data_IF_603406676369
#
_entry.id   IF_603406676369
#
_cell.length_a   1.000
_cell.length_b   1.000
_cell.length_c   1.000
_cell.angle_alpha   90.00
_cell.angle_beta   90.00
_cell.angle_gamma   90.00
#
_symmetry.space_group_name_H-M   'P 1'
#
loop_
_entity.id
_entity.type
_entity.pdbx_description
1 polymer ?
#
# COMPACT_ATOMS: atom_id res chain seq x y z
N UNK A 1 -8.66 -50.37 -35.53
CA UNK A 1 -8.17 -49.15 -36.27
C UNK A 1 -8.99 -48.11 -35.32
N UNK A 2 -8.19 -47.42 -34.00
CA UNK A 2 -9.26 -46.54 -33.70
C UNK A 2 -9.08 -44.92 -34.24
N UNK A 3 -9.89 -44.46 -34.45
CA UNK A 3 -9.56 -43.07 -35.17
C UNK A 3 -10.13 -42.04 -33.88
N UNK A 4 -8.84 -41.14 -33.82
CA UNK A 4 -9.11 -40.12 -32.80
C UNK A 4 -10.01 -38.72 -33.08
N UNK A 5 -10.69 -39.01 -32.00
CA UNK A 5 -11.75 -38.11 -31.78
C UNK A 5 -11.22 -36.53 -31.59
N UNK A 6 -11.65 -35.69 -32.66
CA UNK A 6 -11.02 -34.36 -31.92
C UNK A 6 -12.02 -33.87 -31.30
N UNK A 7 -11.84 -33.35 -30.13
CA UNK A 7 -12.56 -32.30 -29.53
C UNK A 7 -12.73 -31.06 -30.20
N UNK A 8 -13.49 -30.46 -29.53
CA UNK A 8 -13.63 -29.49 -30.38
C UNK A 8 -13.21 -28.23 -30.85
N UNK A 9 -13.15 -27.37 -31.94
CA UNK A 9 -12.73 -25.78 -32.61
C UNK A 9 -12.53 -25.43 -30.91
N UNK A 10 -11.19 -24.90 -29.94
CA UNK A 10 -10.44 -24.30 -29.16
C UNK A 10 -10.55 -22.95 -30.11
N UNK A 11 -12.21 -22.13 -30.07
CA UNK A 11 -12.43 -20.74 -30.52
C UNK A 11 -10.97 -19.82 -30.53
N UNK A 12 -11.19 -19.14 -32.25
CA UNK A 12 -10.16 -18.90 -33.06
C UNK A 12 -9.48 -17.61 -31.43
N UNK A 13 -8.36 -17.69 -31.06
CA UNK A 13 -7.61 -16.49 -29.89
C UNK A 13 -7.61 -15.29 -30.88
N UNK A 14 -8.45 -14.16 -30.74
CA UNK A 14 -8.37 -12.99 -31.25
C UNK A 14 -6.88 -12.47 -30.62
N UNK A 15 -5.65 -11.77 -31.02
CA UNK A 15 -5.17 -11.23 -30.61
C UNK A 15 -5.70 -9.64 -29.81
N UNK A 16 -5.00 -9.57 -28.36
CA UNK A 16 -5.34 -8.24 -27.60
C UNK A 16 -5.62 -6.81 -29.38
N UNK A 17 -7.30 -6.16 -28.78
CA UNK A 17 -7.19 -5.13 -29.70
C UNK A 17 -6.01 -3.86 -28.60
N UNK A 18 -5.07 -3.36 -29.57
CA UNK A 18 -4.75 -2.37 -29.11
C UNK A 18 -4.87 -0.78 -29.24
N UNK A 19 -5.80 -0.52 -28.09
CA UNK A 19 -6.44 0.78 -28.18
C UNK A 19 -5.43 2.01 -28.14
N UNK A 20 -5.41 3.08 -28.74
CA UNK A 20 -4.80 4.36 -29.19
C UNK A 20 -3.54 4.27 -29.13
N UNK A 21 -3.19 3.23 -30.50
CA UNK A 21 -2.24 3.14 -31.49
C UNK A 21 -1.12 4.52 -31.83
N UNK A 22 -2.25 5.63 -31.49
CA UNK A 22 -1.39 6.80 -32.10
C UNK A 22 -1.31 7.69 -30.95
N UNK A 23 -1.51 7.20 -29.71
CA UNK A 23 -1.13 8.16 -28.50
C UNK A 23 0.83 7.36 -27.62
N UNK A 24 1.61 8.41 -28.29
CA UNK A 24 3.18 8.47 -27.65
C UNK A 24 3.25 9.19 -26.36
N UNK A 25 2.64 9.39 -25.38
CA UNK A 25 3.21 10.16 -24.79
C UNK A 25 5.10 10.70 -24.33
N UNK A 26 5.42 11.20 -24.17
CA UNK A 26 6.68 11.69 -23.81
C UNK A 26 7.39 11.05 -22.71
N UNK A 27 8.53 10.17 -22.89
CA UNK A 27 9.06 9.39 -21.81
C UNK A 27 8.82 10.33 -20.30
N UNK A 28 8.83 10.13 -19.17
CA UNK A 28 8.23 10.54 -17.92
C UNK A 28 10.18 11.92 -18.16
N UNK A 29 10.09 12.98 -16.90
CA UNK A 29 11.40 13.24 -17.04
C UNK A 29 12.40 12.36 -16.08
N UNK A 30 13.51 12.52 -15.93
CA UNK A 30 14.40 11.67 -15.40
C UNK A 30 14.76 12.05 -14.07
N UNK A 31 14.69 13.08 -13.42
CA UNK A 31 14.09 13.53 -12.23
C UNK A 31 12.93 12.59 -11.65
N UNK A 32 11.65 12.30 -12.52
CA UNK A 32 10.80 12.14 -12.03
C UNK A 32 11.14 10.24 -12.35
N UNK A 33 11.03 10.00 -10.76
CA UNK A 33 11.24 8.58 -10.48
C UNK A 33 9.88 8.04 -10.16
N UNK A 34 8.77 7.49 -10.82
CA UNK A 34 7.70 7.02 -10.18
C UNK A 34 8.44 5.71 -9.72
N UNK A 35 8.20 5.31 -8.14
CA UNK A 35 8.27 4.13 -7.15
C UNK A 35 9.70 4.16 -7.00
N UNK A 36 9.90 5.72 -6.33
CA UNK A 36 11.64 6.06 -5.54
C UNK A 36 11.11 5.61 -4.22
N UNK A 37 12.01 5.78 -3.57
CA UNK A 37 11.68 5.58 -1.19
C UNK A 37 11.52 7.61 -1.03
N UNK A 38 10.15 7.99 -0.55
CA UNK A 38 10.74 9.39 -0.35
C UNK A 38 11.03 9.70 1.07
N UNK A 39 12.09 10.41 0.96
CA UNK A 39 12.47 10.64 2.40
C UNK A 39 11.46 11.60 2.68
N UNK A 40 10.79 11.63 3.63
CA UNK A 40 10.00 12.70 4.75
C UNK A 40 11.15 13.75 5.43
N UNK A 41 10.62 14.40 5.25
CA UNK A 41 11.47 16.22 5.32
C UNK A 41 10.97 16.04 6.79
N UNK A 42 11.61 17.14 7.57
CA UNK A 42 11.26 17.99 8.62
C UNK A 42 11.91 16.80 9.92
N UNK A 43 11.66 15.56 10.12
CA UNK A 43 12.04 14.85 10.51
C UNK A 43 13.27 15.05 11.36
N UNK A 44 13.47 14.44 12.91
CA UNK A 44 14.90 14.46 13.36
C UNK A 44 15.38 13.05 12.39
N UNK A 45 16.80 13.21 12.68
CA UNK A 45 17.33 11.34 11.93
C UNK A 45 16.97 10.30 13.58
N UNK A 46 17.05 9.13 13.17
CA UNK A 46 16.90 7.94 13.77
C UNK A 46 18.21 7.43 14.12
N UNK A 47 19.03 7.65 14.97
CA UNK A 47 20.36 7.36 15.39
C UNK A 47 20.87 6.10 15.82
N UNK A 48 19.31 5.13 16.19
CA UNK A 48 19.56 3.70 16.66
C UNK A 48 19.00 3.11 15.66
N UNK A 49 18.46 3.52 14.25
CA UNK A 49 17.92 2.74 13.28
C UNK A 49 16.55 1.77 13.41
N UNK A 50 15.94 2.53 14.63
CA UNK A 50 14.86 1.95 14.76
C UNK A 50 12.97 2.65 14.95
N UNK A 51 12.18 2.32 13.67
CA UNK A 51 11.39 3.11 13.81
C UNK A 51 10.09 3.13 15.22
N UNK A 52 10.55 1.63 16.27
CA UNK A 52 9.79 1.44 17.55
C UNK A 52 9.99 3.11 18.09
N UNK A 53 10.93 3.25 18.17
CA UNK A 53 11.01 4.71 19.25
C UNK A 53 10.63 6.18 18.38
N UNK A 54 9.89 6.08 17.24
CA UNK A 54 9.60 7.52 16.50
C UNK A 54 7.60 7.51 16.48
N UNK A 55 7.48 8.30 16.84
CA UNK A 55 5.98 8.97 16.82
C UNK A 55 5.39 8.70 15.20
N UNK A 56 4.62 7.64 15.30
CA UNK A 56 4.21 7.34 13.88
C UNK A 56 3.05 8.13 13.26
N UNK A 57 2.34 8.98 14.17
CA UNK A 57 1.29 10.15 13.31
C UNK A 57 2.63 11.75 13.43
N UNK A 58 3.34 11.62 14.01
CA UNK A 58 4.59 13.15 13.47
C UNK A 58 5.18 12.28 12.03
N UNK A 59 5.27 11.41 11.57
CA UNK A 59 5.77 10.58 10.47
C UNK A 59 4.80 10.74 9.68
N UNK A 60 3.59 10.36 9.49
CA UNK A 60 2.70 10.83 9.06
C UNK A 60 2.12 11.89 8.23
N UNK A 61 2.22 13.07 9.37
CA UNK A 61 1.71 14.14 9.05
C UNK A 61 2.69 14.85 8.49
N UNK A 62 4.39 14.73 8.83
CA UNK A 62 5.45 15.11 7.68
C UNK A 62 5.36 14.59 6.64
N UNK A 63 5.04 13.42 6.16
CA UNK A 63 4.98 13.21 4.78
C UNK A 63 3.39 13.76 3.71
N UNK A 64 2.70 13.61 4.42
CA UNK A 64 1.44 14.37 3.89
C UNK A 64 1.57 15.80 3.62
N UNK A 65 2.13 16.06 4.46
CA UNK A 65 2.05 17.36 4.15
C UNK A 65 3.28 17.90 3.29
N UNK A 66 4.11 17.08 3.23
CA UNK A 66 5.23 17.10 2.13
C UNK A 66 4.91 16.56 1.01
N UNK A 67 4.23 15.81 1.07
CA UNK A 67 3.54 15.22 -0.76
C UNK A 67 2.30 16.28 -0.91
N UNK A 68 1.62 16.97 0.09
CA UNK A 68 0.34 17.86 -0.82
C UNK A 68 1.62 19.23 -1.30
N UNK A 69 2.43 19.50 -0.67
CA UNK A 69 3.00 20.65 -0.73
C UNK A 69 3.60 20.30 -2.51
N UNK A 70 4.16 18.96 -3.04
CA UNK A 70 5.05 18.20 -3.61
C UNK A 70 4.10 18.89 -5.21
N UNK A 71 2.92 18.30 -4.83
CA UNK A 71 1.85 18.30 -5.83
C UNK A 71 0.95 19.27 -5.84
N UNK A 72 0.85 20.51 -5.20
CA UNK A 72 0.38 21.30 -5.04
C UNK A 72 -0.96 21.25 -4.50
N UNK A 73 -0.95 20.51 -3.57
CA UNK A 73 -2.76 19.75 -3.56
C UNK A 73 -3.80 18.92 -4.78
N UNK A 74 -3.44 18.94 -5.68
CA UNK A 74 -3.93 18.44 -6.92
C UNK A 74 -4.31 16.72 -6.63
N UNK A 75 -4.06 16.67 -5.09
CA UNK A 75 -4.25 15.23 -5.03
C UNK A 75 -3.64 14.14 -6.15
N UNK A 76 -2.65 14.09 -6.28
CA UNK A 76 -1.64 12.99 -7.16
C UNK A 76 -0.79 12.28 -6.46
N UNK A 77 0.38 13.10 -5.44
CA UNK A 77 0.40 12.00 -4.16
C UNK A 77 0.00 11.60 -3.18
N UNK A 78 -1.01 12.70 -2.69
CA UNK A 78 -1.68 12.45 -1.54
C UNK A 78 -3.33 12.69 -2.10
N UNK A 79 -4.06 11.73 -0.84
CA UNK A 79 -5.66 12.78 -1.28
C UNK A 79 -5.74 14.22 -0.49
N UNK A 80 -6.19 14.97 -1.16
CA UNK A 80 -6.79 16.15 -0.36
C UNK A 80 -7.30 16.48 0.90
N UNK A 81 -7.63 15.01 1.37
CA UNK A 81 -8.74 15.07 2.59
C UNK A 81 -7.62 14.82 3.61
N UNK A 82 -6.31 14.09 3.18
CA UNK A 82 -5.49 13.11 4.44
C UNK A 82 -5.19 14.93 5.41
N UNK A 83 -4.60 15.80 4.81
CA UNK A 83 -4.00 17.26 5.53
C UNK A 83 -4.86 17.38 6.63
N UNK A 84 -6.77 17.61 5.72
CA UNK A 84 -8.00 18.08 6.97
C UNK A 84 -7.61 16.40 8.10
N UNK A 85 -7.64 15.37 7.82
CA UNK A 85 -7.64 14.40 8.54
C UNK A 85 -6.38 14.17 9.55
N UNK A 86 -5.70 14.78 9.23
CA UNK A 86 -4.28 14.34 9.94
C UNK A 86 -4.40 15.58 10.96
N UNK A 87 -5.18 16.54 10.72
CA UNK A 87 -5.43 17.86 12.06
C UNK A 87 -5.95 17.39 12.89
N UNK A 88 -6.96 16.87 12.59
CA UNK A 88 -7.71 15.54 13.95
C UNK A 88 -6.42 15.34 15.00
N UNK A 89 -5.22 15.04 14.45
CA UNK A 89 -4.33 14.29 15.66
C UNK A 89 -4.04 15.40 16.68
N UNK A 90 -3.76 14.72 17.51
CA UNK A 90 -2.83 15.58 18.63
C UNK A 90 -1.45 15.41 18.84
N UNK A 91 -0.66 15.86 19.56
CA UNK A 91 1.02 15.53 19.68
C UNK A 91 0.96 14.18 20.21
N UNK A 92 0.50 13.37 21.01
CA UNK A 92 0.26 12.14 21.55
C UNK A 92 0.54 11.01 20.62
N UNK A 93 1.27 9.93 21.07
CA UNK A 93 1.95 9.08 20.06
C UNK A 93 0.80 8.29 19.49
N UNK A 94 -0.19 7.89 20.08
CA UNK A 94 -1.53 7.54 19.31
C UNK A 94 -2.43 8.58 18.93
N UNK A 95 -2.06 9.98 18.78
CA UNK A 95 -2.31 10.73 18.14
C UNK A 95 -4.24 11.46 18.85
N UNK A 96 -4.06 10.71 20.31
CA UNK A 96 -5.37 11.10 20.44
C UNK A 96 -6.83 10.51 20.10
N UNK A 97 -7.93 10.78 20.40
CA UNK A 97 -9.03 9.87 20.36
C UNK A 97 -10.04 10.32 18.67
N UNK A 98 -9.64 11.29 18.20
CA UNK A 98 -9.83 11.68 16.99
C UNK A 98 -8.90 11.37 16.04
N UNK A 99 -8.03 10.68 15.98
CA UNK A 99 -6.90 10.85 15.00
C UNK A 99 -6.92 9.39 14.44
N UNK A 100 -7.56 10.20 12.95
CA UNK A 100 -7.79 8.57 12.13
C UNK A 100 -6.40 8.06 11.87
N UNK A 101 -5.44 7.94 12.12
CA UNK A 101 -4.17 7.21 11.82
C UNK A 101 -4.18 6.04 12.56
N UNK A 102 -4.27 4.67 12.08
CA UNK A 102 -4.54 3.74 12.46
C UNK A 102 -3.14 3.09 13.24
N UNK A 103 -3.20 2.77 14.20
CA UNK A 103 -2.16 2.29 15.57
C UNK A 103 -0.67 1.53 14.64
N UNK A 104 0.15 1.95 14.68
CA UNK A 104 1.41 1.05 13.63
C UNK A 104 1.67 -0.11 13.95
N UNK A 105 1.96 -0.70 13.09
CA UNK A 105 2.39 -2.14 13.01
C UNK A 105 3.67 -2.40 12.67
N UNK A 106 4.79 -2.93 13.38
CA UNK A 106 5.99 -2.88 13.21
C UNK A 106 6.75 -4.61 13.14
N UNK A 107 6.99 -4.58 11.31
CA UNK A 107 7.50 -5.87 10.54
C UNK A 107 8.51 -5.82 9.67
N UNK A 108 9.95 -6.60 10.16
CA UNK A 108 11.04 -6.68 9.17
C UNK A 108 10.81 -6.91 7.50
N UNK A 109 10.21 -5.87 6.69
CA UNK A 109 9.93 -6.06 5.35
C UNK A 109 10.96 -5.64 4.44
N UNK A 110 11.97 -5.59 4.69
CA UNK A 110 13.18 -5.97 3.77
C UNK A 110 14.39 -6.86 4.33
N UNK A 111 13.98 -7.71 5.05
CA UNK A 111 14.67 -8.70 5.23
C UNK A 111 16.23 -8.04 6.17
N UNK A 112 16.17 -7.01 6.64
CA UNK A 112 17.43 -6.09 6.83
C UNK A 112 17.58 -6.02 8.37
N UNK A 113 16.39 -6.81 9.06
CA UNK A 113 16.47 -6.99 10.68
C UNK A 113 15.72 -5.84 11.27
N UNK A 114 15.38 -4.99 10.72
CA UNK A 114 14.90 -3.34 10.86
C UNK A 114 13.52 -3.58 10.82
N UNK A 115 12.70 -3.30 11.67
CA UNK A 115 11.41 -3.34 11.70
C UNK A 115 11.04 -2.18 10.78
N UNK A 116 10.39 -1.93 9.25
CA UNK A 116 9.53 -0.95 9.00
C UNK A 116 8.12 -0.78 9.72
N UNK A 117 7.55 0.69 9.74
CA UNK A 117 6.33 0.99 10.02
C UNK A 117 5.25 0.92 9.31
N UNK A 118 4.29 0.08 9.38
CA UNK A 118 3.02 0.18 8.61
C UNK A 118 1.66 0.45 9.39
N UNK A 119 1.12 1.72 8.78
CA UNK A 119 0.21 2.70 9.26
C UNK A 119 -1.22 3.10 8.04
N UNK A 120 -1.90 3.22 8.09
CA UNK A 120 -2.69 3.47 7.67
C UNK A 120 -3.16 5.18 8.38
N UNK A 121 -3.66 5.82 7.15
CA UNK A 121 -4.62 7.03 7.22
C UNK A 121 -5.88 6.88 6.52
N UNK A 122 -7.07 7.01 7.70
CA UNK A 122 -8.45 6.50 7.34
C UNK A 122 -9.58 8.79 6.84
N UNK A 123 -9.64 8.11 5.42
CA UNK A 123 -9.49 9.56 4.78
C UNK A 123 -11.19 9.91 4.91
N UNK A 124 -11.69 8.46 4.96
CA UNK A 124 -13.19 8.66 4.90
C UNK A 124 -13.73 7.45 5.75
N UNK A 125 -15.44 6.90 6.14
CA UNK A 125 -15.60 5.43 6.08
C UNK A 125 -14.72 4.47 5.57
N UNK A 126 -14.37 4.57 4.42
CA UNK A 126 -14.06 3.87 3.11
C UNK A 126 -12.42 3.76 2.81
N UNK A 127 -12.48 4.54 2.38
CA UNK A 127 -11.24 5.05 1.88
C UNK A 127 -9.75 5.17 3.05
N UNK A 128 -9.05 4.71 2.75
CA UNK A 128 -7.98 5.18 4.12
C UNK A 128 -6.27 5.26 2.16
N UNK A 129 -5.21 6.02 3.05
CA UNK A 129 -4.21 5.74 3.26
C UNK A 129 -2.99 4.89 3.35
N UNK A 130 -3.10 3.63 2.76
CA UNK A 130 -1.63 2.64 3.68
C UNK A 130 -0.17 3.34 3.35
N UNK A 131 0.15 3.58 4.43
CA UNK A 131 1.75 4.22 4.34
C UNK A 131 2.90 3.01 4.79
N UNK A 132 3.89 2.56 4.34
CA UNK A 132 5.05 1.94 5.12
C UNK A 132 6.58 2.77 5.01
N UNK A 133 6.72 3.31 5.93
CA UNK A 133 8.21 3.45 6.57
C UNK A 133 9.28 2.44 6.96
N UNK A 134 10.71 2.71 5.95
CA UNK A 134 11.79 2.64 6.85
C UNK A 134 12.57 3.52 6.95
N UNK A 135 14.17 3.20 7.64
CA UNK A 135 14.70 3.90 8.11
C UNK A 135 16.02 3.74 7.22
N UNK A 136 16.79 4.70 6.57
CA UNK A 136 18.29 4.32 5.38
C UNK A 136 19.27 4.44 6.63
N UNK A 137 20.04 3.94 6.37
CA UNK A 137 21.73 4.07 6.91
C UNK A 137 21.88 5.06 7.74
N UNK A 138 21.85 6.21 7.10
CA UNK A 138 22.06 7.59 7.59
C UNK A 138 20.87 8.27 8.04
N UNK A 139 20.17 7.04 9.30
CA UNK A 139 19.21 7.39 9.93
C UNK A 139 18.10 8.64 9.33
N UNK A 140 17.41 8.64 8.11
CA UNK A 140 16.42 9.16 7.76
C UNK A 140 15.19 8.24 7.33
N UNK A 141 14.12 8.70 7.57
CA UNK A 141 12.96 8.29 7.63
C UNK A 141 12.54 8.07 5.98
N UNK A 142 12.25 7.48 5.39
CA UNK A 142 11.73 7.32 3.91
C UNK A 142 10.22 6.10 3.73
N UNK A 143 9.44 6.77 3.18
CA UNK A 143 8.39 6.24 2.67
C UNK A 143 8.98 5.46 1.50
N UNK A 144 8.21 3.89 1.72
CA UNK A 144 8.45 3.14 0.58
C UNK A 144 7.78 2.35 0.38
N UNK A 145 6.35 2.75 0.54
CA UNK A 145 5.22 2.30 0.15
C UNK A 145 4.01 3.07 0.43
N UNK A 146 3.22 4.01 -0.52
CA UNK A 146 2.27 5.18 -0.54
C UNK A 146 0.66 4.20 -1.32
N UNK A 147 -0.59 3.65 -0.49
CA UNK A 147 -1.60 3.20 -1.47
C UNK A 147 -2.92 3.70 -0.96
N UNK A 148 -3.48 4.49 -2.15
CA UNK A 148 -4.86 4.55 -1.81
C UNK A 148 -5.62 3.69 -2.14
N UNK A 149 -6.62 2.95 -1.11
CA UNK A 149 -6.92 1.68 -0.60
C UNK A 149 -8.36 1.50 -0.12
N UNK A 150 -9.16 0.74 -0.21
CA UNK A 150 -10.46 0.52 0.46
C UNK A 150 -9.76 -1.02 1.44
N UNK A 151 -9.41 -0.42 2.34
CA UNK A 151 -8.49 -1.10 3.70
C UNK A 151 -9.93 -2.43 4.04
N UNK A 152 -9.67 -3.39 3.54
CA UNK A 152 -10.49 -4.74 4.78
C UNK A 152 -10.01 -5.27 5.29
N UNK A 153 -8.46 -5.74 4.49
CA UNK A 153 -6.99 -6.28 5.48
C UNK A 153 -5.81 -6.15 5.13
N UNK A 154 -4.82 -5.71 5.92
CA UNK A 154 -3.47 -5.67 6.13
C UNK A 154 -2.83 -6.75 6.41
N UNK A 155 -1.94 -8.04 5.98
CA UNK A 155 -1.52 -8.81 6.43
C UNK A 155 0.06 -9.28 6.15
N UNK A 156 1.21 -9.43 6.75
CA UNK A 156 2.44 -9.60 6.54
C UNK A 156 2.45 -10.92 6.77
N UNK A 157 3.50 -11.55 5.69
CA UNK A 157 3.80 -12.69 6.32
C UNK A 157 5.52 -12.77 5.65
N UNK A 158 6.12 -13.19 6.53
CA UNK A 158 7.77 -13.04 5.73
C UNK A 158 7.52 -11.43 5.52
N UNK A 159 8.43 -11.64 4.55
CA UNK A 159 8.26 -9.56 3.69
C UNK A 159 7.47 -9.45 2.82
N UNK A 160 6.29 -10.13 2.31
CA UNK A 160 5.41 -9.63 2.00
C UNK A 160 4.55 -8.89 3.03
N UNK A 161 3.49 -8.01 1.78
CA UNK A 161 2.63 -7.05 2.73
C UNK A 161 1.38 -7.15 1.52
N UNK A 162 0.82 -7.73 2.01
CA UNK A 162 -0.75 -8.47 1.21
C UNK A 162 -1.78 -7.18 1.87
N UNK A 163 -2.81 -6.67 0.61
CA UNK A 163 -3.62 -5.54 0.71
C UNK A 163 -4.71 -6.03 0.21
N UNK A 164 -6.02 -6.67 1.10
CA UNK A 164 -7.31 -6.92 0.59
C UNK A 164 -7.76 -5.68 0.56
N UNK A 165 -8.56 -6.11 -0.67
CA UNK A 165 -9.66 -5.31 -0.77
C UNK A 165 -11.39 -5.88 -1.46
N UNK A 166 -11.99 -4.77 -1.10
CA UNK A 166 -13.95 -5.63 -1.44
C UNK A 166 -13.53 -5.39 -3.03
N UNK A 167 -14.06 -6.21 -3.58
CA UNK A 167 -14.78 -5.92 -5.16
C UNK A 167 -16.19 -5.59 -5.27
N UNK A 168 -16.36 -5.21 -6.65
CA UNK A 168 -18.14 -5.45 -6.52
C UNK A 168 -18.98 -6.52 -6.76
N UNK A 169 -17.75 -7.33 -6.61
CA UNK A 169 -18.54 -9.21 -6.70
C UNK A 169 -18.53 -9.25 -5.56
N UNK A 170 -19.03 -9.28 -4.45
CA UNK A 170 -18.95 -9.90 -2.88
C UNK A 170 -18.38 -11.70 -2.76
N UNK A 171 -18.44 -12.29 -3.69
CA UNK A 171 -17.76 -13.55 -3.57
C UNK A 171 -16.38 -13.60 -4.24
N UNK A 172 -15.41 -12.27 -3.79
CA UNK A 172 -14.49 -12.07 -4.46
C UNK A 172 -13.78 -10.68 -3.29
N UNK A 173 -12.77 -11.09 -3.01
CA UNK A 173 -11.86 -10.16 -2.78
C UNK A 173 -10.34 -9.61 -3.49
N UNK A 174 -9.85 -8.77 -4.10
CA UNK A 174 -8.51 -8.37 -4.56
C UNK A 174 -7.39 -8.62 -3.12
N UNK A 175 -7.05 -9.24 -3.85
CA UNK A 175 -5.11 -9.52 -2.71
C UNK A 175 -3.80 -8.60 -3.82
N UNK A 176 -3.30 -7.34 -3.39
CA UNK A 176 -2.85 -6.84 -4.16
C UNK A 176 -1.05 -6.89 -2.91
N UNK A 177 -0.14 -8.23 -3.17
CA UNK A 177 0.54 -8.57 -2.80
C UNK A 177 2.14 -7.96 -3.03
N UNK A 178 2.91 -7.20 -2.10
CA UNK A 178 3.61 -6.14 -2.07
C UNK A 178 4.96 -7.03 -1.30
N UNK A 179 5.89 -6.43 -2.44
CA UNK A 179 7.58 -7.41 -2.17
C UNK A 179 8.47 -6.02 -2.14
N UNK A 180 9.65 -5.94 -1.29
CA UNK A 180 10.98 -5.48 -0.58
C UNK A 180 11.50 -5.58 -2.37
N UNK A 181 11.94 -4.31 -3.45
CA UNK A 181 12.61 -4.27 -4.16
C UNK A 181 14.18 -3.30 -3.84
N UNK A 182 15.16 -4.36 -3.14
CA UNK A 182 16.43 -3.02 -3.05
C UNK A 182 17.41 -2.88 -3.89
N UNK A 183 16.91 -2.43 -5.39
CA UNK A 183 17.35 -1.72 -6.20
C UNK A 183 16.61 -0.19 -6.20
N UNK A 184 15.06 -0.43 -6.18
CA UNK A 184 13.97 0.60 -6.41
C UNK A 184 14.03 1.15 -4.96
N UNK A 185 14.40 0.56 -3.70
CA UNK A 185 14.16 1.09 -2.74
C UNK A 185 12.54 1.24 -2.07
N UNK A 186 11.80 0.21 -3.00
CA UNK A 186 10.36 0.64 -2.26
C UNK A 186 9.54 -0.42 -2.58
N UNK A 187 8.38 -1.24 -1.57
CA UNK A 187 7.43 -2.21 -1.75
C UNK A 187 7.20 -2.06 -3.32
N UNK A 188 7.37 -2.87 -3.97
CA UNK A 188 6.80 -3.20 -5.62
C UNK A 188 5.71 -4.18 -5.62
N UNK A 189 4.62 -3.86 -6.18
CA UNK A 189 3.55 -4.78 -6.46
C UNK A 189 3.99 -6.49 -7.35
N UNK A 190 4.05 -7.28 -6.48
CA UNK A 190 4.58 -8.39 -7.03
C UNK A 190 3.24 -9.60 -7.92
N UNK A 191 1.83 -9.29 -7.35
CA UNK A 191 1.19 -10.03 -7.92
C UNK A 191 -0.40 -9.64 -6.96
N UNK A 192 -1.14 -9.82 -8.00
CA UNK A 192 -2.32 -8.99 -7.76
C UNK A 192 -3.15 -10.22 -8.77
N UNK A 193 -4.05 -10.80 -7.30
CA UNK A 193 -5.37 -12.30 -7.68
C UNK A 193 -6.75 -11.55 -6.85
N UNK A 194 -7.34 -12.14 -7.42
CA UNK A 194 -8.85 -12.86 -6.86
C UNK A 194 -9.14 -14.14 -6.37
N UNK A 195 -8.94 -13.79 -5.33
CA UNK A 195 -9.29 -14.86 -3.96
C UNK A 195 -10.93 -15.13 -3.73
N UNK A 196 -10.90 -15.77 -3.33
CA UNK A 196 -12.81 -16.91 -3.43
C UNK A 196 -13.36 -15.97 -1.80
N UNK A 197 -14.41 -16.09 -1.36
CA UNK A 197 -14.38 -15.95 -0.12
C UNK A 197 -14.46 -17.09 0.80
N UNK A 198 -15.08 -18.27 -0.23
CA UNK A 198 -15.38 -19.68 -0.21
C UNK A 198 -14.08 -20.69 0.28
N UNK A 199 -13.14 -20.26 -0.14
CA UNK A 199 -11.47 -20.87 0.34
C UNK A 199 -11.23 -20.09 1.49
N UNK A 200 -11.67 -19.10 2.27
CA UNK A 200 -11.04 -18.63 3.49
C UNK A 200 -11.53 -19.03 4.52
N UNK A 201 -12.87 -20.17 4.57
CA UNK A 201 -13.39 -20.86 5.55
C UNK A 201 -12.62 -21.55 6.43
N UNK A 202 -11.48 -21.89 6.19
CA UNK A 202 -10.49 -23.05 6.70
C UNK A 202 -9.15 -21.90 7.46
N UNK A 203 -9.17 -20.42 7.86
CA UNK A 203 -8.51 -19.88 8.31
C UNK A 203 -8.75 -19.09 9.51
N UNK A 204 -8.57 -19.16 10.77
CA UNK A 204 -9.26 -18.71 11.99
C UNK A 204 -8.89 -17.39 11.80
N UNK A 205 -10.64 -16.57 12.36
CA UNK A 205 -10.66 -15.20 12.55
C UNK A 205 -10.24 -14.41 13.91
N UNK A 206 -10.49 -13.41 13.91
CA UNK A 206 -9.68 -12.54 14.96
C UNK A 206 -11.29 -12.12 15.37
N UNK A 207 -11.47 -12.25 16.89
CA UNK A 207 -13.04 -12.18 17.17
C UNK A 207 -13.78 -10.83 16.66
N UNK A 208 -13.22 -9.68 16.24
CA UNK A 208 -13.65 -8.82 15.23
C UNK A 208 -13.85 -8.95 13.95
N UNK A 209 -12.68 -9.59 13.19
CA UNK A 209 -12.97 -10.10 11.85
C UNK A 209 -14.25 -10.56 11.63
N UNK A 210 -14.75 -10.25 10.61
CA UNK A 210 -16.21 -10.71 9.74
C UNK A 210 -15.87 -11.37 8.59
N UNK A 211 -16.18 -12.36 7.71
CA UNK A 211 -15.94 -13.09 6.41
C UNK A 211 -16.74 -12.54 5.70
N UNK A 212 -16.67 -11.55 4.71
CA UNK A 212 -17.39 -11.54 3.45
C UNK A 212 -19.15 -11.26 3.73
N UNK A 213 -18.94 -10.41 4.10
CA UNK A 213 -20.85 -9.90 4.00
C UNK A 213 -20.71 -8.94 3.84
N UNK A 214 -21.85 -8.54 2.38
CA UNK A 214 -21.80 -7.14 1.64
C UNK A 214 -22.26 -5.90 2.81
#
# INVERSE_FOLDING_TARGET
>A
MEGLQSEGDLGTVHAPQSLWKDIRPDPPDAAQKPGTAAVVPGLPKVPDLRLRGVNPVSVVRADVTSATQQDSGTGRLVDPRAVQRIALCTQAADGGPDCPVRPAVFHDLTGNGREELITALDLDGRLSELRVYTVQDDGRIARILSRRAVLEGVEVAAEHLAVREPTSNPAYFAVSDYVWDPKAGIMNLSQLTLDDCASLTGVPLSPDARRCTR
#
